data_IF_118270481517
#
_entry.id   IF_118270481517
#
_cell.length_a   1.000
_cell.length_b   1.000
_cell.length_c   1.000
_cell.angle_alpha   90.00
_cell.angle_beta   90.00
_cell.angle_gamma   90.00
#
_symmetry.space_group_name_H-M   'P 1'
#
loop_
_entity.id
_entity.type
_entity.pdbx_description
1 polymer ?
#
# COMPACT_ATOMS: atom_id res chain seq x y z
N UNK A 1 -1.79 -6.77 16.22
CA UNK A 1 -2.24 -5.60 15.20
C UNK A 1 -1.93 -4.32 15.80
N UNK A 2 -0.92 -3.63 15.34
CA UNK A 2 0.10 -2.45 16.23
C UNK A 2 -0.50 -1.53 15.02
N UNK A 3 -0.81 0.32 16.07
CA UNK A 3 -1.23 1.04 15.35
C UNK A 3 -0.18 2.21 15.56
N UNK A 4 0.40 2.67 14.38
CA UNK A 4 1.64 3.48 14.39
C UNK A 4 1.48 4.80 14.09
N UNK A 5 1.37 5.93 14.51
CA UNK A 5 1.54 7.55 14.34
C UNK A 5 2.50 8.15 14.39
N UNK A 6 2.94 8.92 13.12
CA UNK A 6 3.98 9.38 12.61
C UNK A 6 4.27 10.83 13.89
N UNK A 7 5.97 11.21 14.18
CA UNK A 7 6.10 12.24 15.30
C UNK A 7 5.08 13.58 14.49
N UNK A 8 4.09 14.22 15.66
CA UNK A 8 3.46 15.21 14.99
C UNK A 8 2.02 15.57 14.32
N UNK A 9 1.55 14.17 13.42
CA UNK A 9 0.56 13.09 12.91
C UNK A 9 -0.30 13.35 14.08
N UNK A 10 -1.65 13.66 13.26
CA UNK A 10 -2.54 13.12 13.77
C UNK A 10 -3.99 12.15 12.89
N UNK A 11 -4.37 11.57 12.88
CA UNK A 11 -5.37 10.68 12.44
C UNK A 11 -7.22 10.93 12.10
N UNK A 12 -7.21 12.29 12.83
CA UNK A 12 -9.17 12.44 12.52
C UNK A 12 -9.16 13.18 11.16
N UNK A 13 -8.80 13.26 10.64
CA UNK A 13 -9.16 13.73 9.13
C UNK A 13 -8.43 13.01 8.10
N UNK A 14 -8.51 11.51 8.21
CA UNK A 14 -7.94 10.82 7.12
C UNK A 14 -9.03 10.63 6.00
N UNK A 15 -8.55 10.93 4.85
CA UNK A 15 -9.38 10.87 3.79
C UNK A 15 -8.77 9.63 2.21
N UNK A 16 -7.53 9.34 2.54
CA UNK A 16 -7.04 8.11 1.32
C UNK A 16 -6.86 6.99 2.72
N UNK A 17 -7.03 6.36 2.04
CA UNK A 17 -6.40 4.82 2.45
C UNK A 17 -6.16 3.66 1.87
N UNK A 18 -5.17 3.12 1.81
CA UNK A 18 -4.51 1.95 1.32
C UNK A 18 -4.18 0.48 2.47
N UNK A 19 -4.95 -0.70 1.60
CA UNK A 19 -4.47 -1.81 1.94
C UNK A 19 -3.88 -2.59 1.48
N UNK A 20 -2.11 -2.90 1.49
CA UNK A 20 -1.04 -3.53 1.03
C UNK A 20 -1.22 -4.63 1.58
N UNK A 21 -0.71 -5.72 0.92
CA UNK A 21 0.12 -7.39 1.12
C UNK A 21 0.96 -7.22 1.89
N UNK A 22 2.29 -6.48 1.76
CA UNK A 22 3.49 -6.52 1.80
C UNK A 22 3.81 -4.67 2.14
N UNK A 23 5.00 -4.88 3.11
CA UNK A 23 5.74 -3.57 3.09
C UNK A 23 6.08 -3.50 1.87
N UNK A 24 6.14 -1.77 1.64
CA UNK A 24 6.53 -1.30 -0.23
C UNK A 24 5.40 -1.12 -1.05
N UNK A 25 4.64 -2.18 -0.72
CA UNK A 25 3.62 -2.15 -2.12
C UNK A 25 2.76 -0.97 -1.98
N UNK A 26 2.21 -0.04 -0.90
CA UNK A 26 1.21 0.81 -1.15
C UNK A 26 1.96 2.34 -1.54
N UNK A 27 3.31 2.50 -1.41
CA UNK A 27 4.30 3.77 -1.81
C UNK A 27 4.10 3.25 -3.35
N UNK A 28 4.26 1.80 -4.13
CA UNK A 28 4.13 1.86 -5.20
C UNK A 28 2.47 2.01 -6.09
N UNK A 29 1.69 1.38 -5.42
CA UNK A 29 0.44 1.56 -6.17
C UNK A 29 -0.46 2.37 -5.66
N UNK A 30 -0.40 3.50 -4.70
CA UNK A 30 -1.48 4.10 -3.64
C UNK A 30 -0.50 5.22 -3.73
N UNK A 31 0.34 5.50 -4.50
CA UNK A 31 1.13 7.22 -4.15
C UNK A 31 0.30 8.14 -4.71
N UNK A 32 -1.04 8.23 -5.66
CA UNK A 32 -1.81 9.29 -5.57
C UNK A 32 -2.28 9.60 -4.48
N UNK A 33 -2.70 8.91 -3.55
CA UNK A 33 -3.28 8.56 -2.52
C UNK A 33 -2.46 9.59 -1.31
N UNK A 34 -1.01 9.13 -1.62
CA UNK A 34 0.00 9.89 -0.38
C UNK A 34 -0.05 10.67 -0.84
N UNK A 35 0.78 11.84 -2.46
CA UNK A 35 0.67 12.65 -3.42
C UNK A 35 -0.85 13.82 -2.51
N UNK A 36 -1.86 13.55 -3.12
CA UNK A 36 -2.97 14.45 -2.11
C UNK A 36 -2.86 14.32 -0.88
N UNK A 37 -2.57 13.59 0.15
CA UNK A 37 -2.80 13.85 1.24
C UNK A 37 -0.76 14.41 2.21
N UNK A 38 -0.01 14.71 0.84
CA UNK A 38 0.98 15.15 1.74
C UNK A 38 0.84 16.51 2.46
N UNK A 39 1.69 16.60 3.48
CA UNK A 39 1.30 17.51 4.48
C UNK A 39 -0.02 17.58 5.15
N UNK A 40 -0.94 17.35 4.96
CA UNK A 40 -2.43 17.22 5.63
C UNK A 40 -2.92 16.20 6.39
N UNK A 41 -1.93 15.31 6.91
CA UNK A 41 -2.18 13.94 7.67
C UNK A 41 -3.67 13.34 7.34
N UNK A 42 -4.02 13.30 5.59
CA UNK A 42 -5.00 12.97 5.35
C UNK A 42 -4.70 11.48 4.77
N UNK A 43 -3.34 11.07 4.91
CA UNK A 43 -3.49 9.68 4.25
C UNK A 43 -3.32 8.36 5.60
N UNK A 44 -4.10 7.35 5.24
CA UNK A 44 -3.56 6.10 6.11
C UNK A 44 -3.40 4.99 5.53
N UNK A 45 -1.96 4.19 6.53
CA UNK A 45 -1.57 2.79 5.47
C UNK A 45 -2.22 1.71 6.14
N UNK A 46 -2.48 0.50 5.32
CA UNK A 46 -3.10 -0.87 6.24
C UNK A 46 -1.90 -1.89 5.80
N UNK A 47 -0.78 -2.33 6.32
CA UNK A 47 -0.51 -3.53 5.75
C UNK A 47 -0.31 -4.72 6.46
N UNK A 48 -0.68 -6.05 5.80
CA UNK A 48 -1.35 -7.09 6.39
C UNK A 48 -0.28 -8.30 6.87
N UNK A 49 0.91 -7.96 6.02
CA UNK A 49 2.09 -9.05 6.18
C UNK A 49 3.06 -8.68 7.09
N UNK A 50 4.11 -9.78 7.80
CA UNK A 50 4.90 -9.66 8.72
C UNK A 50 5.90 -9.35 7.65
N UNK A 51 6.09 -9.68 6.48
CA UNK A 51 7.55 -9.63 5.67
C UNK A 51 8.81 -10.27 6.16
N UNK A 52 8.95 -11.63 7.03
CA UNK A 52 9.58 -12.11 7.74
C UNK A 52 9.99 -13.08 6.56
N UNK A 53 9.22 -13.91 6.02
CA UNK A 53 9.96 -14.88 4.93
C UNK A 53 9.72 -14.16 4.16
N UNK A 54 10.38 -13.45 3.67
CA UNK A 54 11.07 -12.68 2.10
C UNK A 54 12.03 -13.30 1.48
N UNK A 55 12.00 -13.42 0.65
CA UNK A 55 13.95 -13.49 0.05
C UNK A 55 14.89 -12.71 0.26
N UNK A 56 16.06 -13.19 0.62
CA UNK A 56 17.19 -12.58 1.38
C UNK A 56 18.21 -12.35 0.12
N UNK A 57 18.32 -10.86 0.38
CA UNK A 57 19.59 -10.24 -0.45
C UNK A 57 21.18 -10.81 0.54
N UNK A 58 22.60 -11.15 -0.04
CA UNK A 58 23.42 -11.81 0.58
C UNK A 58 24.10 -11.36 1.69
N UNK A 59 23.67 -9.85 1.60
CA UNK A 59 23.87 -9.27 3.14
C UNK A 59 22.78 -9.56 4.37
N UNK A 60 21.81 -10.08 3.85
CA UNK A 60 20.79 -10.25 4.72
C UNK A 60 20.30 -12.01 5.49
N UNK A 61 21.40 -13.10 4.42
CA UNK A 61 21.33 -13.86 4.63
C UNK A 61 20.95 -14.68 5.82
N UNK A 62 21.98 -14.75 6.90
CA UNK A 62 22.00 -14.78 8.54
C UNK A 62 20.88 -14.39 8.80
N UNK A 63 20.11 -13.21 8.66
CA UNK A 63 18.87 -12.10 9.12
C UNK A 63 17.94 -13.69 9.47
N UNK A 64 17.08 -13.61 10.70
CA UNK A 64 16.15 -14.76 10.80
C UNK A 64 14.89 -13.99 10.37
N UNK A 65 14.04 -15.02 10.18
CA UNK A 65 12.71 -14.20 9.90
C UNK A 65 11.97 -12.98 10.66
N UNK A 66 11.70 -13.19 12.43
CA UNK A 66 11.58 -12.28 13.40
C UNK A 66 12.28 -10.97 13.36
N UNK A 67 13.62 -11.39 13.21
CA UNK A 67 14.62 -10.19 13.04
C UNK A 67 14.57 -9.32 11.55
N UNK A 68 13.92 -10.03 10.49
CA UNK A 68 13.96 -9.51 9.30
C UNK A 68 12.43 -8.84 9.19
N UNK A 69 11.35 -9.33 9.90
CA UNK A 69 10.33 -8.58 10.22
C UNK A 69 10.43 -7.16 10.40
N UNK A 70 11.03 -7.10 11.71
CA UNK A 70 11.28 -6.24 12.82
C UNK A 70 11.88 -4.93 11.64
N UNK A 71 12.97 -5.28 10.84
CA UNK A 71 13.84 -4.57 9.91
C UNK A 71 12.74 -3.76 8.77
N UNK A 72 12.04 -4.50 8.58
CA UNK A 72 10.67 -4.40 7.24
C UNK A 72 9.99 -3.46 7.66
N UNK A 73 9.08 -3.72 9.48
CA UNK A 73 8.73 -3.24 10.29
C UNK A 73 9.20 -1.62 10.28
N UNK A 74 10.38 -1.42 10.72
CA UNK A 74 11.17 -0.56 10.86
C UNK A 74 11.51 0.80 9.48
N UNK A 75 11.60 -0.33 8.32
CA UNK A 75 11.36 0.38 7.15
C UNK A 75 9.80 0.95 6.63
N UNK A 76 9.06 0.62 7.03
CA UNK A 76 7.62 1.00 6.62
C UNK A 76 7.04 2.06 7.82
N UNK A 77 7.67 1.90 8.40
CA UNK A 77 7.31 3.29 9.61
C UNK A 77 8.60 4.68 9.40
N UNK A 78 9.24 4.41 8.92
CA UNK A 78 10.14 5.34 8.04
C UNK A 78 9.08 5.89 6.99
N UNK A 79 9.18 5.01 5.74
CA UNK A 79 8.07 5.64 5.01
C UNK A 79 7.01 6.03 5.21
N UNK A 80 6.47 5.85 6.34
CA UNK A 80 4.98 6.62 6.57
C UNK A 80 5.72 7.82 7.10
N UNK A 81 6.61 8.48 7.98
CA UNK A 81 7.09 9.67 8.14
C UNK A 81 7.75 10.45 7.05
N UNK A 82 7.99 10.05 5.97
CA UNK A 82 8.61 10.69 4.71
C UNK A 82 7.78 10.73 3.92
N UNK A 83 6.46 10.02 4.17
CA UNK A 83 5.24 10.31 3.12
C UNK A 83 4.14 10.93 3.57
N UNK A 84 4.42 11.37 5.10
CA UNK A 84 3.42 12.06 5.98
C UNK A 84 2.30 11.71 5.85
N UNK A 85 1.84 10.49 6.56
CA UNK A 85 0.86 9.49 6.73
C UNK A 85 0.72 10.04 7.90
N UNK A 86 -0.96 10.14 8.12
CA UNK A 86 -1.75 10.32 9.18
C UNK A 86 -1.82 9.06 9.77
N UNK A 87 -1.62 8.19 9.91
CA UNK A 87 -1.58 6.66 10.72
C UNK A 87 -1.33 5.60 9.78
N UNK A 88 -0.17 4.66 10.46
CA UNK A 88 0.13 3.21 9.70
C UNK A 88 -0.96 2.10 10.75
N UNK A 89 -1.14 1.16 9.92
CA UNK A 89 -1.51 0.19 11.02
C UNK A 89 -1.23 -1.81 10.47
N UNK A 90 -0.67 -2.15 11.32
CA UNK A 90 0.60 -2.83 10.78
C UNK A 90 -0.31 -4.33 11.39
N UNK A 91 -0.82 -5.82 10.53
CA UNK A 91 -1.55 -6.82 10.96
C UNK A 91 -0.79 -7.95 11.70
N UNK A 92 1.02 -7.71 10.83
CA UNK A 92 1.83 -8.46 11.07
C UNK A 92 1.40 -10.05 11.12
N UNK A 93 0.50 -10.52 10.09
CA UNK A 93 0.21 -11.60 9.67
C UNK A 93 0.72 -12.46 8.32
N UNK A 94 1.21 -14.00 8.78
CA UNK A 94 1.60 -14.55 7.90
C UNK A 94 1.01 -14.57 6.50
N UNK A 95 1.26 -14.68 4.71
CA UNK A 95 1.20 -14.54 3.85
C UNK A 95 0.17 -15.58 3.80
N UNK A 96 -0.21 -17.26 4.62
CA UNK A 96 -1.02 -18.23 4.75
C UNK A 96 -1.74 -17.85 5.69
N UNK A 97 -1.86 -16.93 6.76
CA UNK A 97 -3.52 -16.36 7.22
C UNK A 97 -3.61 -15.26 6.80
N UNK A 98 -3.65 -14.55 5.55
CA UNK A 98 -4.14 -13.41 4.73
C UNK A 98 -4.99 -14.19 3.76
N UNK A 99 -4.25 -15.46 3.32
CA UNK A 99 -4.78 -16.28 2.32
C UNK A 99 -6.15 -17.20 2.75
N UNK A 100 -6.25 -17.39 3.83
CA UNK A 100 -7.36 -17.99 4.60
C UNK A 100 -8.31 -17.21 4.58
N UNK A 101 -8.37 -16.04 4.94
CA UNK A 101 -9.82 -14.33 4.67
C UNK A 101 -10.35 -15.30 5.91
N UNK A 102 -9.54 -15.36 7.49
CA UNK A 102 -10.51 -15.51 8.47
C UNK A 102 -11.18 -14.18 8.82
N UNK A 103 -12.25 -14.60 9.57
CA UNK A 103 -13.49 -13.51 10.28
C UNK A 103 -12.70 -12.76 10.89
N UNK A 104 -12.13 -12.73 11.68
CA UNK A 104 -11.05 -12.23 12.48
C UNK A 104 -10.61 -10.57 12.34
N UNK A 105 -9.63 -11.19 10.89
CA UNK A 105 -8.82 -10.38 10.04
C UNK A 105 -9.81 -9.51 9.60
N UNK A 106 -10.73 -9.80 8.27
CA UNK A 106 -12.00 -8.67 8.21
C UNK A 106 -12.68 -8.16 9.24
N UNK A 107 -13.20 -8.71 10.13
CA UNK A 107 -13.89 -7.70 10.80
C UNK A 107 -12.82 -6.70 12.06
N UNK A 108 -11.57 -6.76 12.03
CA UNK A 108 -10.46 -5.72 12.50
C UNK A 108 -10.46 -4.73 11.39
N UNK A 109 -10.22 -5.16 9.96
CA UNK A 109 -10.06 -4.25 8.80
C UNK A 109 -11.52 -3.17 9.02
N UNK A 110 -12.56 -3.57 8.69
CA UNK A 110 -13.68 -3.13 8.89
C UNK A 110 -13.55 -2.41 10.20
N UNK A 111 -13.24 -2.69 11.19
CA UNK A 111 -12.85 -1.60 12.23
C UNK A 111 -12.34 -0.42 12.32
N UNK A 112 -11.01 -0.63 11.16
CA UNK A 112 -10.13 0.60 11.12
C UNK A 112 -11.05 1.18 9.54
N UNK A 113 -11.47 1.11 8.98
CA UNK A 113 -12.48 1.66 7.82
C UNK A 113 -13.40 2.36 8.36
N UNK A 114 -14.35 2.20 9.94
CA UNK A 114 -15.33 2.57 10.61
C UNK A 114 -14.44 3.75 10.96
N UNK A 115 -13.38 3.90 11.66
CA UNK A 115 -12.36 5.16 12.35
C UNK A 115 -12.87 6.05 11.05
N UNK A 116 -12.49 6.04 9.76
CA UNK A 116 -12.39 6.74 8.73
C UNK A 116 -13.83 6.91 8.19
N UNK A 117 -14.61 7.14 8.44
CA UNK A 117 -16.37 7.20 8.03
C UNK A 117 -16.23 8.34 6.46
N UNK A 118 -15.14 8.45 6.62
CA UNK A 118 -15.32 10.11 5.34
C UNK A 118 -14.66 10.14 4.03
N UNK A 119 -13.65 8.44 4.00
CA UNK A 119 -12.71 7.57 2.78
C UNK A 119 -13.28 8.26 1.43
N UNK A 120 -12.22 9.18 0.58
CA UNK A 120 -12.21 10.05 -0.81
C UNK A 120 -12.45 8.80 -1.51
N UNK A 121 -11.29 7.66 -0.76
CA UNK A 121 -10.52 6.64 -1.90
C UNK A 121 -9.97 5.92 -0.80
N UNK A 122 -10.46 4.28 -1.39
CA UNK A 122 -9.84 3.21 -0.64
C UNK A 122 -8.67 2.50 -2.07
N UNK A 123 -7.55 2.42 -1.98
CA UNK A 123 -6.58 1.89 -2.36
C UNK A 123 -6.45 0.57 -2.25
N UNK A 124 -6.80 -0.49 -3.06
CA UNK A 124 -6.34 -1.67 -2.69
C UNK A 124 -5.54 -2.50 -3.96
N UNK A 125 -4.98 -3.20 -3.55
CA UNK A 125 -4.17 -4.53 -4.52
C UNK A 125 -5.79 -4.84 -5.77
N UNK A 126 -5.08 -5.03 -7.19
CA UNK A 126 -6.31 -5.81 -7.78
C UNK A 126 -6.41 -7.12 -8.00
N UNK A 127 -7.85 -7.86 -7.81
CA UNK A 127 -8.08 -8.88 -7.73
C UNK A 127 -7.84 -9.90 -8.93
N UNK A 128 -7.26 -9.23 -9.69
CA UNK A 128 -6.14 -9.94 -10.92
C UNK A 128 -4.90 -10.20 -10.26
N UNK A 129 -4.22 -9.81 -9.92
CA UNK A 129 -3.04 -9.73 -9.53
C UNK A 129 -2.12 -11.06 -9.71
N UNK A 130 -0.83 -11.00 -10.40
CA UNK A 130 -0.20 -12.42 -10.49
C UNK A 130 0.37 -12.59 -8.60
N UNK A 131 -0.10 -11.99 -7.98
CA UNK A 131 0.79 -12.23 -6.31
C UNK A 131 -0.44 -12.86 -5.66
N UNK A 132 -0.35 -13.93 -4.93
CA UNK A 132 -1.62 -14.64 -4.80
C UNK A 132 -1.87 -14.12 -3.20
N UNK A 133 -0.59 -13.40 -2.65
CA UNK A 133 -0.98 -12.64 -1.51
C UNK A 133 -2.28 -11.27 -1.88
N UNK A 134 -1.58 -10.79 -2.41
CA UNK A 134 -1.30 -9.66 -2.83
C UNK A 134 -4.02 -9.69 -3.72
N UNK A 135 -4.19 -10.28 -4.21
CA UNK A 135 -5.10 -10.96 -4.36
C UNK A 135 -5.93 -11.31 -3.37
N UNK A 136 -5.37 -12.25 -1.96
CA UNK A 136 -6.06 -12.64 -0.99
C UNK A 136 -6.22 -11.23 -0.69
N UNK A 137 -5.47 -10.38 0.20
CA UNK A 137 -5.44 -8.77 0.71
C UNK A 137 -6.46 -8.08 0.33
N UNK A 138 -6.48 -8.26 -1.66
CA UNK A 138 -8.02 -7.15 -2.19
C UNK A 138 -8.80 -7.64 -1.95
N UNK A 139 -9.37 -9.31 -1.24
CA UNK A 139 -10.32 -9.53 -1.42
C UNK A 139 -10.91 -9.64 0.22
N UNK A 140 -10.03 -9.83 1.24
CA UNK A 140 -10.22 -9.48 3.00
C UNK A 140 -10.68 -7.85 2.78
N UNK A 141 -9.78 -7.10 2.08
CA UNK A 141 -10.38 -5.70 2.12
C UNK A 141 -11.65 -5.19 1.97
N UNK A 142 -12.29 -5.67 0.33
CA UNK A 142 -13.61 -6.09 -0.27
C UNK A 142 -14.16 -6.57 0.57
N UNK A 143 -14.27 -7.79 1.65
CA UNK A 143 -15.14 -8.39 2.41
C UNK A 143 -15.36 -7.36 3.61
N UNK A 144 -14.45 -6.47 4.22
CA UNK A 144 -14.69 -5.77 5.09
C UNK A 144 -15.27 -4.33 4.59
N UNK A 145 -14.89 -3.85 3.40
CA UNK A 145 -16.29 -2.93 3.39
C UNK A 145 -17.50 -3.76 2.98
N UNK A 146 -17.84 -5.03 2.98
CA UNK A 146 -19.18 -5.27 2.46
C UNK A 146 -19.61 -5.62 4.17
N UNK A 147 -19.03 -5.18 5.55
CA UNK A 147 -19.65 -4.78 6.61
C UNK A 147 -19.54 -3.76 7.16
N UNK A 148 -19.69 -2.43 5.75
CA UNK A 148 -19.64 -1.39 6.20
C UNK A 148 -20.97 -0.89 5.87
N UNK A 149 -21.58 0.14 6.79
CA UNK A 149 -23.01 0.57 6.22
C UNK A 149 -22.47 1.36 5.18
N UNK A 150 -23.82 1.91 4.56
CA UNK A 150 -23.61 2.31 3.14
C UNK A 150 -22.90 3.71 3.67
N UNK A 151 -23.00 4.58 4.68
CA UNK A 151 -22.73 5.87 4.63
C UNK A 151 -21.36 6.20 5.24
N UNK A 152 -20.71 4.78 5.58
CA UNK A 152 -19.21 4.34 6.67
C UNK A 152 -18.36 3.97 4.75
N UNK A 153 -19.55 3.36 4.14
CA UNK A 153 -18.00 2.92 2.91
C UNK A 153 -17.37 3.92 1.61
N UNK A 154 -16.02 4.09 1.56
CA UNK A 154 -15.26 4.79 0.60
C UNK A 154 -16.15 5.10 -0.29
N UNK A 155 -15.97 6.36 -0.90
CA UNK A 155 -16.40 7.04 -2.38
C UNK A 155 -16.35 6.70 -3.44
N UNK A 156 -14.98 6.19 -3.44
CA UNK A 156 -14.17 5.50 -4.41
C UNK A 156 -13.61 4.07 -3.71
N UNK A 157 -13.25 3.17 -4.73
CA UNK A 157 -12.60 2.46 -4.58
C UNK A 157 -11.54 1.93 -5.69
N UNK A 158 -10.28 2.03 -5.60
CA UNK A 158 -9.49 1.63 -6.62
C UNK A 158 -8.61 0.30 -6.57
N UNK A 159 -8.71 -0.73 -7.67
CA UNK A 159 -8.14 -1.88 -7.91
C UNK A 159 -6.92 -1.80 -8.44
N UNK A 160 -5.77 -1.57 -8.10
CA UNK A 160 -4.35 -0.96 -8.71
C UNK A 160 -3.36 -2.35 -8.38
N UNK A 161 -2.57 -2.04 -9.26
CA UNK A 161 -1.39 -3.29 -9.59
C UNK A 161 -0.06 -2.80 -9.59
N UNK A 162 0.96 -3.54 -9.06
CA UNK A 162 2.07 -3.35 -8.66
C UNK A 162 3.44 -3.24 -9.72
N UNK A 163 3.27 -4.46 -10.43
CA UNK A 163 3.71 -5.07 -11.26
C UNK A 163 4.09 -4.76 -12.98
N UNK A 164 2.54 -4.66 -13.05
CA UNK A 164 2.13 -4.51 -14.59
C UNK A 164 1.53 -3.22 -14.65
N UNK A 165 0.79 -2.15 -14.03
CA UNK A 165 -0.05 -1.12 -13.95
C UNK A 165 -1.10 -1.87 -15.44
N UNK A 166 -1.68 -2.70 -14.82
CA UNK A 166 -3.16 -3.38 -15.88
C UNK A 166 -2.79 -3.08 -17.18
N UNK A 167 -1.36 -3.62 -17.33
CA UNK A 167 -1.39 -3.26 -18.82
C UNK A 167 -2.24 -4.25 -20.01
N UNK A 168 -3.24 -5.28 -19.39
CA UNK A 168 -4.28 -6.05 -19.67
C UNK A 168 -5.56 -5.25 -19.63
N UNK A 169 -5.66 -4.39 -19.49
CA UNK A 169 -7.14 -3.60 -19.10
C UNK A 169 -6.99 -2.86 -20.38
N UNK A 170 -8.04 -2.26 -21.12
CA UNK A 170 -8.12 -1.84 -22.18
C UNK A 170 -8.22 -0.28 -21.17
N UNK A 171 -7.36 0.78 -22.44
CA UNK A 171 -6.79 2.13 -22.05
C UNK A 171 -8.18 2.81 -21.13
N UNK A 172 -9.44 2.85 -22.00
CA UNK A 172 -10.83 3.61 -21.53
C UNK A 172 -11.47 3.28 -20.23
N UNK A 173 -10.86 1.76 -19.93
CA UNK A 173 -10.93 1.19 -18.50
C UNK A 173 -10.48 1.73 -17.51
N UNK A 174 -9.14 2.51 -17.77
CA UNK A 174 -8.08 2.79 -16.82
C UNK A 174 -8.38 3.97 -15.78
N UNK A 175 -8.05 3.88 -14.58
CA UNK A 175 -7.80 4.91 -14.17
C UNK A 175 -6.51 5.87 -14.24
N UNK A 176 -6.48 6.96 -14.15
CA UNK A 176 -4.96 7.60 -14.56
C UNK A 176 -4.80 8.71 -13.59
N UNK A 177 -3.74 8.27 -12.70
CA UNK A 177 -3.39 9.40 -11.80
C UNK A 177 -2.53 10.15 -12.31
N UNK A 178 -2.12 11.82 -12.46
CA UNK A 178 -1.11 12.15 -12.39
C UNK A 178 -0.45 12.42 -10.65
N UNK A 179 0.72 12.28 -10.92
CA UNK A 179 1.75 12.44 -9.90
C UNK A 179 2.48 12.97 -10.35
N UNK A 180 2.87 14.19 -11.47
CA UNK A 180 3.47 15.03 -12.02
C UNK A 180 4.24 16.02 -10.49
N UNK A 181 5.23 15.95 -10.75
CA UNK A 181 6.08 17.27 -10.03
C UNK A 181 6.39 16.31 -8.34
N UNK A 182 6.49 15.48 -8.39
CA UNK A 182 6.41 14.32 -7.16
C UNK A 182 7.65 13.18 -6.89
N UNK A 183 8.47 13.24 -8.37
CA UNK A 183 9.43 12.89 -8.43
C UNK A 183 10.47 12.08 -7.50
N UNK A 184 11.06 13.35 -6.64
CA UNK A 184 11.79 13.50 -5.30
C UNK A 184 10.86 12.69 -4.31
N UNK A 185 9.62 13.21 -4.07
CA UNK A 185 9.25 12.16 -2.99
C UNK A 185 9.00 10.73 -3.45
N UNK A 186 8.70 10.02 -4.23
CA UNK A 186 8.52 9.03 -4.97
C UNK A 186 9.97 8.12 -4.93
N UNK A 187 11.03 8.64 -5.30
CA UNK A 187 12.22 8.15 -5.24
C UNK A 187 12.23 8.00 -3.24
N UNK A 188 12.28 8.97 -2.62
CA UNK A 188 12.72 9.14 -1.10
C UNK A 188 11.68 8.19 -0.36
N UNK A 189 10.60 7.71 -0.49
CA UNK A 189 9.90 6.49 -0.50
C UNK A 189 10.56 5.58 -0.89
N UNK A 190 10.49 5.16 -1.80
CA UNK A 190 11.11 3.58 -2.69
C UNK A 190 12.48 3.40 -2.36
N UNK A 191 13.54 4.63 -1.61
CA UNK A 191 14.32 4.24 -1.18
C UNK A 191 14.74 3.76 0.26
N UNK A 192 13.85 3.70 1.23
CA UNK A 192 13.45 3.67 2.74
C UNK A 192 13.38 1.70 2.52
N UNK A 193 12.76 0.96 1.58
CA UNK A 193 12.99 -0.25 1.47
C UNK A 193 14.59 -0.72 1.51
N UNK A 194 15.47 -0.57 2.16
CA UNK A 194 16.74 -1.47 1.75
C UNK A 194 16.79 -2.74 1.51
N UNK A 195 15.82 -3.60 2.41
CA UNK A 195 15.65 -4.94 2.37
C UNK A 195 15.15 -5.50 0.86
N UNK A 196 14.15 -4.98 0.20
CA UNK A 196 13.28 -5.35 -0.08
C UNK A 196 14.29 -4.85 -2.12
N UNK A 197 15.03 -3.59 -1.87
CA UNK A 197 15.82 -2.98 -2.97
C UNK A 197 16.78 -3.57 -3.43
N UNK A 198 17.39 -4.42 -2.22
CA UNK A 198 18.70 -4.99 -2.39
C UNK A 198 18.36 -6.47 -3.27
N UNK A 199 17.53 -6.89 -3.10
CA UNK A 199 17.02 -8.28 -3.92
C UNK A 199 16.75 -8.05 -5.37
N UNK A 200 15.73 -6.74 -5.52
CA UNK A 200 15.61 -6.81 -7.03
C UNK A 200 14.83 -5.64 -7.09
N UNK A 201 15.43 -4.08 -6.90
CA UNK A 201 15.77 -2.93 -7.38
C UNK A 201 14.58 -2.30 -7.40
N UNK A 202 13.38 -2.35 -6.38
CA UNK A 202 12.18 -2.21 -6.27
C UNK A 202 12.43 -0.81 -6.92
N UNK A 203 13.09 0.27 -6.65
CA UNK A 203 13.38 1.18 -6.32
C UNK A 203 13.07 2.05 -7.63
N UNK A 204 14.00 1.02 -8.57
CA UNK A 204 14.24 1.65 -10.06
C UNK A 204 13.15 1.21 -10.81
N UNK A 205 12.48 -0.11 -10.41
CA UNK A 205 11.67 -0.64 -11.65
C UNK A 205 10.10 0.24 -11.20
N UNK A 206 9.42 0.56 -9.98
CA UNK A 206 8.67 1.60 -9.65
C UNK A 206 8.59 2.81 -10.27
N UNK A 207 9.40 3.71 -10.87
CA UNK A 207 9.97 4.87 -11.03
C UNK A 207 10.21 4.59 -12.49
N UNK A 208 10.45 3.65 -12.83
CA UNK A 208 10.82 3.74 -14.43
C UNK A 208 9.37 3.14 -15.13
N UNK A 209 8.25 2.38 -14.71
CA UNK A 209 6.88 2.16 -15.23
C UNK A 209 6.47 3.36 -15.18
N UNK A 210 6.45 4.07 -13.85
CA UNK A 210 5.91 5.39 -14.03
C UNK A 210 6.21 6.34 -15.20
N UNK A 211 7.25 6.44 -15.26
CA UNK A 211 7.69 7.15 -16.70
C UNK A 211 7.16 6.62 -17.95
N UNK A 212 7.19 5.12 -17.87
CA UNK A 212 6.82 4.67 -18.92
C UNK A 212 5.15 4.97 -19.44
N UNK A 213 4.48 4.95 -18.56
CA UNK A 213 3.01 5.03 -18.03
C UNK A 213 3.09 6.88 -18.74
N UNK A 214 3.72 7.41 -18.05
CA UNK A 214 3.02 8.72 -18.47
C UNK A 214 3.38 8.94 -19.93
N UNK A 215 4.50 8.45 -20.67
CA UNK A 215 4.90 8.48 -21.89
C UNK A 215 3.42 7.89 -22.59
N UNK A 216 3.28 6.48 -22.21
CA UNK A 216 1.56 5.90 -23.29
C UNK A 216 0.22 7.19 -23.00
N UNK A 217 0.21 7.52 -21.78
CA UNK A 217 -0.71 8.53 -21.50
C UNK A 217 -0.99 9.74 -22.46
N UNK A 218 0.35 10.23 -22.63
CA UNK A 218 0.75 11.66 -23.28
C UNK A 218 0.35 11.37 -24.89
N UNK A 219 0.57 10.03 -25.39
CA UNK A 219 0.81 9.93 -26.57
C UNK A 219 -1.07 10.22 -27.00
N UNK A 220 -1.51 9.87 -26.38
CA UNK A 220 -3.11 9.97 -27.00
C UNK A 220 -3.82 11.09 -27.11
N UNK A 221 -3.35 12.45 -26.47
CA UNK A 221 -3.98 13.82 -26.77
C UNK A 221 -3.17 14.62 -28.12
#
# INVERSE_FOLDING_TARGET
MEKFVPVGANDDNVRYLAVSAHKDDMEMFAFDGIVKAYGKNAFAGVVLTDGGACPRAEQFKDVSDDDMAELRTAEQKRAAEKGGYAALWLFEKTSAEIKARSRDIVEQLAAIMRRYPRLDALYLHNPFDRHPTHVAACLVALDAVNLLNDDEKPRKIYGCEVWRDLDWVADEDKVVFDVSGYETLASDLMSVFVTQNAVKRYDIAALARRRANATFCQSRG
#
